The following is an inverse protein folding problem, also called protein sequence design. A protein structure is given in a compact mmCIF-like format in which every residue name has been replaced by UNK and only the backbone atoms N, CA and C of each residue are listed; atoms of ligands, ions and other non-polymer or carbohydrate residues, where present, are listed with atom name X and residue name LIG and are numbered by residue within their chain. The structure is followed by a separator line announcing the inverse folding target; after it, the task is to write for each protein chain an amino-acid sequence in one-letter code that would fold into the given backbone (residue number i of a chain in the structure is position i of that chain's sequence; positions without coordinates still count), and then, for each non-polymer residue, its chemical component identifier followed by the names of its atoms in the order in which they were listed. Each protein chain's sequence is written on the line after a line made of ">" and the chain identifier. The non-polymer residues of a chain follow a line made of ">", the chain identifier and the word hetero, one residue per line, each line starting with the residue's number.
data_IF_737154550148
#
_entry.id   IF_737154550148
#
_cell.length_a   1.000
_cell.length_b   1.000
_cell.length_c   1.000
_cell.angle_alpha   90.00
_cell.angle_beta   90.00
_cell.angle_gamma   90.00
#
_symmetry.space_group_name_H-M   'P 1'
#
loop_
_entity.id
_entity.type
_entity.pdbx_description
1 polymer ?
#
# COMPACT_ATOMS: atom_id res chain seq x y z
N UNK A 1 17.60 26.11 -24.61
CA UNK A 1 16.57 25.12 -23.11
C UNK A 1 15.93 25.58 -22.61
N UNK A 2 15.11 25.22 -22.60
CA UNK A 2 13.50 25.54 -21.85
C UNK A 2 13.96 25.76 -20.22
N UNK A 3 14.03 26.27 -19.34
CA UNK A 3 14.42 26.67 -18.18
C UNK A 3 13.45 26.01 -17.03
N UNK A 4 13.73 24.49 -17.41
CA UNK A 4 11.18 24.34 -16.83
C UNK A 4 11.31 25.07 -15.05
N UNK A 5 10.24 25.12 -14.98
CA UNK A 5 10.16 25.77 -13.30
C UNK A 5 10.56 24.77 -12.26
N UNK A 6 11.56 25.12 -11.14
CA UNK A 6 12.26 24.54 -10.21
C UNK A 6 10.94 23.83 -9.60
N UNK A 7 9.80 23.96 -9.51
CA UNK A 7 8.84 23.20 -8.72
C UNK A 7 8.07 21.77 -9.97
N UNK A 8 8.57 22.27 -11.73
CA UNK A 8 8.01 21.40 -12.40
C UNK A 8 8.91 20.36 -12.37
N UNK A 9 10.14 19.97 -11.95
CA UNK A 9 10.80 19.20 -11.53
C UNK A 9 10.92 18.56 -10.06
N UNK A 10 10.38 19.48 -9.17
CA UNK A 10 11.02 19.21 -7.89
C UNK A 10 9.11 18.55 -7.11
N UNK A 11 8.22 18.54 -7.60
CA UNK A 11 6.92 18.32 -7.33
C UNK A 11 6.56 16.57 -7.88
N UNK A 12 7.16 15.88 -9.13
CA UNK A 12 7.06 14.31 -9.41
C UNK A 12 8.13 14.07 -8.35
N UNK A 13 9.10 14.49 -8.00
CA UNK A 13 10.52 13.50 -7.08
C UNK A 13 9.35 13.64 -5.48
N UNK A 14 8.89 14.29 -5.12
CA UNK A 14 8.19 14.15 -3.86
C UNK A 14 7.37 13.61 -4.10
N UNK A 15 6.29 13.17 -4.94
CA UNK A 15 5.14 12.75 -5.37
C UNK A 15 5.43 11.51 -5.30
N UNK A 16 7.06 11.32 -6.09
CA UNK A 16 7.37 9.72 -6.53
C UNK A 16 7.60 9.06 -5.03
N UNK A 17 8.30 9.91 -4.23
CA UNK A 17 9.03 9.40 -2.54
C UNK A 17 7.47 9.20 -1.85
N UNK A 18 6.75 10.01 -2.23
CA UNK A 18 5.46 9.77 -1.38
C UNK A 18 4.67 8.46 -1.60
N UNK A 19 4.84 8.32 -2.74
CA UNK A 19 4.22 6.60 -3.46
C UNK A 19 4.75 5.41 -2.98
N UNK A 20 6.23 5.88 -2.75
CA UNK A 20 7.16 5.23 -2.53
C UNK A 20 6.96 4.98 -0.87
N UNK A 21 6.52 5.86 -0.40
CA UNK A 21 6.53 5.37 1.28
C UNK A 21 5.30 4.64 1.24
N UNK A 22 4.01 5.26 0.70
CA UNK A 22 2.58 4.36 1.02
C UNK A 22 2.83 2.85 0.26
N UNK A 23 3.71 2.40 -0.47
CA UNK A 23 3.69 0.51 -1.04
C UNK A 23 4.56 0.76 0.48
N UNK A 24 5.55 1.37 0.30
CA UNK A 24 6.39 0.19 1.66
C UNK A 24 5.19 0.24 2.65
N UNK A 25 4.49 1.03 3.34
CA UNK A 25 3.76 1.11 4.40
C UNK A 25 2.66 -0.15 4.09
N UNK A 26 2.07 -0.15 2.90
CA UNK A 26 1.11 -1.59 2.26
C UNK A 26 2.26 -2.98 2.88
N UNK A 27 3.36 -2.86 2.01
CA UNK A 27 4.16 -3.93 2.05
C UNK A 27 4.38 -4.65 3.35
N UNK A 28 4.61 -3.47 4.36
CA UNK A 28 5.02 -3.90 5.46
C UNK A 28 3.78 -4.04 6.62
N UNK A 29 3.09 -3.28 6.63
CA UNK A 29 2.13 -3.49 7.33
C UNK A 29 0.90 -4.38 6.86
N UNK A 30 0.38 -4.55 5.70
CA UNK A 30 -0.37 -5.92 5.78
C UNK A 30 0.27 -6.95 4.82
N UNK A 31 1.99 -6.82 4.65
CA UNK A 31 2.54 -7.88 4.94
C UNK A 31 2.26 -8.90 6.00
N UNK A 32 2.31 -8.19 7.42
CA UNK A 32 1.49 -8.57 8.30
C UNK A 32 1.00 -9.49 8.35
N UNK A 33 -0.33 -8.78 8.02
CA UNK A 33 -1.51 -9.33 7.98
C UNK A 33 -1.96 -10.34 7.17
N UNK A 34 -1.18 -10.40 5.90
CA UNK A 34 -0.99 -11.72 4.78
C UNK A 34 -0.69 -12.44 5.60
N UNK A 35 0.63 -12.72 6.44
CA UNK A 35 1.40 -13.65 6.72
C UNK A 35 0.64 -14.26 8.17
N UNK A 36 0.02 -13.47 8.92
CA UNK A 36 -0.67 -13.83 10.29
C UNK A 36 -2.25 -15.07 9.70
N UNK A 37 -2.49 -14.15 8.46
CA UNK A 37 -3.24 -15.29 7.37
C UNK A 37 -3.21 -16.56 6.79
N UNK A 38 -1.57 -16.48 6.24
CA UNK A 38 -0.80 -17.78 6.12
C UNK A 38 -0.69 -18.55 7.02
N UNK A 39 -0.22 -18.28 8.12
CA UNK A 39 0.20 -19.16 9.20
C UNK A 39 -0.95 -19.77 9.96
N UNK A 40 -2.30 -19.03 9.99
CA UNK A 40 -3.41 -19.81 10.50
C UNK A 40 -3.79 -20.87 9.04
N UNK A 41 -3.95 -20.78 8.33
CA UNK A 41 -3.64 -22.14 7.68
C UNK A 41 -2.94 -23.34 8.50
N UNK A 42 -2.29 -22.55 9.07
CA UNK A 42 -1.16 -24.30 9.29
C UNK A 42 -1.68 -24.11 10.89
N UNK A 43 -2.50 -23.78 11.22
CA UNK A 43 -2.96 -23.60 12.68
C UNK A 43 -3.58 -24.92 12.90
N UNK A 44 -3.08 -25.85 13.76
CA UNK A 44 -3.63 -27.49 14.49
C UNK A 44 -4.84 -27.28 15.35
N UNK A 45 -5.30 -25.87 15.50
CA UNK A 45 -6.87 -26.51 15.96
C UNK A 45 -7.73 -24.40 15.68
N UNK A 46 -8.83 -24.60 15.53
CA UNK A 46 -9.41 -23.82 15.74
C UNK A 46 -9.57 -23.22 16.33
N UNK A 47 -9.25 -23.11 17.97
CA UNK A 47 -8.89 -22.14 18.76
C UNK A 47 -7.88 -21.20 18.41
N UNK A 48 -6.89 -22.18 18.06
CA UNK A 48 -5.64 -21.08 17.64
C UNK A 48 -6.03 -20.36 16.25
N UNK A 49 -6.47 -20.90 15.57
CA UNK A 49 -6.91 -20.22 14.01
C UNK A 49 -7.65 -18.83 14.32
N UNK A 50 -8.58 -19.09 15.91
CA UNK A 50 -9.44 -18.10 15.90
C UNK A 50 -8.81 -16.64 16.56
N UNK A 51 -7.63 -17.35 17.70
CA UNK A 51 -6.97 -16.19 18.15
C UNK A 51 -5.84 -15.55 16.52
N UNK A 52 -4.80 -15.87 16.00
CA UNK A 52 -4.50 -15.31 15.11
C UNK A 52 -5.52 -14.51 14.09
N UNK A 53 -6.59 -14.82 13.48
CA UNK A 53 -7.66 -13.89 12.59
C UNK A 53 -7.83 -12.83 14.16
N UNK A 54 -8.14 -13.39 15.61
CA UNK A 54 -8.53 -12.15 15.95
C UNK A 54 -7.45 -11.10 16.18
N UNK A 55 -6.32 -11.96 16.14
CA UNK A 55 -5.55 -10.07 15.88
C UNK A 55 -5.41 -9.46 15.25
N UNK A 56 -6.14 -10.06 13.87
CA UNK A 56 -6.23 -9.26 12.78
C UNK A 56 -7.41 -7.71 12.76
N UNK A 57 -7.99 -8.04 13.59
CA UNK A 57 -9.02 -7.03 13.60
C UNK A 57 -9.46 -6.14 12.79
N UNK A 58 -9.30 -4.32 13.70
CA UNK A 58 -9.06 -3.51 13.16
C UNK A 58 -8.50 -2.95 12.12
N UNK A 59 -6.91 -3.77 12.30
CA UNK A 59 -6.17 -3.66 11.84
C UNK A 59 -5.35 -3.30 10.48
N UNK A 60 -6.14 -4.54 9.73
CA UNK A 60 -6.34 -5.02 8.44
C UNK A 60 -6.91 -3.93 7.62
N UNK A 61 -8.19 -3.58 7.71
CA UNK A 61 -9.14 -2.37 6.85
C UNK A 61 -8.16 -1.34 7.23
N UNK A 62 -7.34 -0.86 8.29
CA UNK A 62 -6.65 0.37 8.40
C UNK A 62 -5.24 0.02 6.94
N UNK A 63 -4.63 -1.03 7.35
CA UNK A 63 -3.67 -1.05 6.09
C UNK A 63 -4.55 -1.24 4.86
N UNK A 64 -5.37 -1.44 4.38
CA UNK A 64 -5.96 -1.37 3.05
C UNK A 64 -5.99 -0.12 2.06
N UNK A 65 -6.31 0.60 3.18
CA UNK A 65 -5.96 2.21 2.97
C UNK A 65 -4.53 2.49 2.19
N UNK A 66 -3.42 1.94 2.48
CA UNK A 66 -2.28 2.12 1.99
C UNK A 66 -2.81 2.28 0.61
N UNK A 67 -3.36 0.72 0.41
CA UNK A 67 -3.40 0.47 -1.45
C UNK A 67 -4.50 1.54 -1.96
N UNK A 68 -5.26 2.21 -1.54
CA UNK A 68 -6.27 2.95 -1.82
C UNK A 68 -5.31 4.31 -2.25
N UNK A 69 -5.22 4.75 -1.56
CA UNK A 69 -4.05 6.25 -0.99
C UNK A 69 -3.01 5.83 -2.35
N UNK A 70 -2.23 4.60 -2.38
CA UNK A 70 -1.43 4.34 -3.55
C UNK A 70 -2.25 4.78 -5.09
N UNK A 71 -3.29 4.04 -4.91
CA UNK A 71 -3.94 4.08 -6.73
C UNK A 71 -4.87 5.19 -6.80
N UNK A 72 -4.77 6.24 -5.96
CA UNK A 72 -5.43 7.58 -5.60
C UNK A 72 -4.66 8.55 -6.08
N UNK A 73 -3.26 8.30 -5.72
CA UNK A 73 -1.90 9.41 -5.83
C UNK A 73 -1.84 8.89 -7.29
N UNK A 74 -1.51 7.55 -7.66
CA UNK A 74 -1.05 6.96 -8.88
C UNK A 74 -1.80 8.38 -9.97
N UNK A 75 -3.04 7.92 -9.34
CA UNK A 75 -4.58 8.88 -10.53
C UNK A 75 -4.37 10.14 -10.75
N UNK A 76 -4.15 11.11 -9.32
CA UNK A 76 -3.89 12.27 -9.54
C UNK A 76 -2.60 12.42 -9.85
N UNK A 77 -1.35 11.93 -9.55
CA UNK A 77 -0.23 12.71 -9.56
C UNK A 77 0.88 12.38 -10.90
N UNK A 78 0.02 10.96 -11.38
CA UNK A 78 0.82 10.38 -12.41
C UNK A 78 -0.43 9.85 -13.33
N UNK A 79 -1.44 10.18 -13.81
CA UNK A 79 -2.29 9.51 -15.01
C UNK A 79 -2.09 8.74 -15.96
N UNK A 80 -0.76 9.28 -16.90
CA UNK A 80 0.02 8.16 -17.66
C UNK A 80 0.14 6.75 -17.08
N UNK A 81 0.87 6.86 -15.53
CA UNK A 81 1.32 5.54 -15.39
C UNK A 81 0.12 4.77 -14.53
N UNK A 82 -0.57 5.28 -13.72
CA UNK A 82 -2.14 4.79 -13.46
C UNK A 82 -2.59 4.19 -14.65
N UNK A 83 -2.88 4.98 -15.65
CA UNK A 83 -3.62 4.14 -16.66
C UNK A 83 -2.82 2.74 -17.48
N UNK A 84 -1.62 3.17 -17.61
CA UNK A 84 -0.80 2.14 -18.07
C UNK A 84 -0.70 0.80 -17.08
N UNK A 85 -0.76 1.09 -15.99
CA UNK A 85 -0.81 -0.27 -14.67
C UNK A 85 -1.85 -0.94 -14.91
N UNK A 86 -3.16 0.06 -14.86
CA UNK A 86 -4.42 -0.54 -14.40
C UNK A 86 -5.46 -0.92 -15.75
N UNK A 87 -4.87 -0.95 -16.90
CA UNK A 87 -5.41 -0.77 -17.96
C UNK A 87 -5.12 -2.79 -18.74
#
# INVERSE_FOLDING_TARGET
>A
MEQLDPLAKFLPQVWFFILGLFLFLYVLLDGFDLGVGILSLTSGSEERRSILMTSLGNVWDANETWLVLMGGSLFGAFPLAYATILN
#
